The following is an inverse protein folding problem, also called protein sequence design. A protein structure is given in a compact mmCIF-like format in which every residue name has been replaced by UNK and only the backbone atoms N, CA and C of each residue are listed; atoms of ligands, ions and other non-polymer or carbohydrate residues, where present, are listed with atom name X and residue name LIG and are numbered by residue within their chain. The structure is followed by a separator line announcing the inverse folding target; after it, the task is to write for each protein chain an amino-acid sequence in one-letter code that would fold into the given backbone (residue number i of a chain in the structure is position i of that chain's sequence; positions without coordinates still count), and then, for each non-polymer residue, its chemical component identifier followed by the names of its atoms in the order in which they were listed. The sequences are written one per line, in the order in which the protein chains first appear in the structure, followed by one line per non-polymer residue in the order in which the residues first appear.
data_IF_492791937538
#
_entry.id   IF_492791937538
#
_cell.length_a   1.000
_cell.length_b   1.000
_cell.length_c   1.000
_cell.angle_alpha   90.00
_cell.angle_beta   90.00
_cell.angle_gamma   90.00
#
_symmetry.space_group_name_H-M   'P 1'
#
loop_
_entity.id
_entity.type
_entity.pdbx_description
1 polymer ?
#
# COMPACT_ATOMS: atom_id res chain seq x y z
N UNK A 1 -17.51 5.77 4.68
CA UNK A 1 -17.38 4.71 4.05
C UNK A 1 -17.22 4.37 2.30
N UNK A 2 -15.97 4.45 1.78
CA UNK A 2 -16.37 3.80 0.55
C UNK A 2 -16.44 3.11 -0.21
N UNK A 3 -16.66 2.36 -1.46
CA UNK A 3 -16.21 0.65 -1.85
C UNK A 3 -14.90 0.40 -1.67
N UNK A 4 -13.86 1.37 -1.83
CA UNK A 4 -12.68 0.97 -1.46
C UNK A 4 -12.19 0.56 -0.23
N UNK A 5 -13.07 1.20 0.66
CA UNK A 5 -12.07 1.23 2.25
C UNK A 5 -13.52 -0.12 2.74
N UNK A 6 -14.91 -0.86 2.38
CA UNK A 6 -15.15 -1.61 2.60
C UNK A 6 -14.71 -2.80 1.58
N UNK A 7 -14.17 -2.87 0.95
CA UNK A 7 -13.47 -3.75 0.37
C UNK A 7 -12.00 -4.06 1.13
N UNK A 8 -11.15 -3.33 1.37
CA UNK A 8 -9.87 -3.56 2.34
C UNK A 8 -10.51 -4.16 3.73
N UNK A 9 -11.62 -3.76 4.29
CA UNK A 9 -12.01 -4.69 5.62
C UNK A 9 -12.51 -6.04 5.17
N UNK A 10 -13.04 -6.38 3.74
CA UNK A 10 -13.08 -7.95 3.61
C UNK A 10 -11.88 -8.71 3.52
N UNK A 11 -11.07 -7.79 2.87
CA UNK A 11 -9.57 -8.81 2.33
C UNK A 11 -8.43 -8.71 3.99
N UNK A 12 -9.04 -7.74 4.70
CA UNK A 12 -8.23 -7.95 6.36
C UNK A 12 -9.42 -9.22 7.32
N UNK A 13 -10.72 -9.11 6.98
CA UNK A 13 -11.35 -10.38 7.24
C UNK A 13 -10.51 -11.39 6.87
N UNK A 14 -10.40 -11.67 5.80
CA UNK A 14 -10.04 -12.56 4.72
C UNK A 14 -8.54 -13.04 4.93
N UNK A 15 -7.89 -12.43 5.69
CA UNK A 15 -5.95 -12.49 5.74
C UNK A 15 -6.60 -12.93 7.19
N UNK A 16 -6.73 -12.45 8.41
CA UNK A 16 -7.61 -13.04 9.44
C UNK A 16 -8.15 -14.87 9.44
N UNK A 17 -9.01 -15.01 8.48
CA UNK A 17 -9.39 -16.55 8.38
C UNK A 17 -8.31 -17.14 8.05
N UNK A 18 -6.97 -16.60 7.22
CA UNK A 18 -6.36 -17.33 7.24
C UNK A 18 -4.76 -18.00 8.08
N UNK A 19 -4.97 -17.07 9.48
CA UNK A 19 -3.96 -17.04 10.44
C UNK A 19 -2.62 -16.35 10.11
N UNK A 20 -3.13 -14.98 8.98
CA UNK A 20 -1.56 -14.21 8.94
C UNK A 20 -1.47 -13.64 9.86
N UNK A 21 -0.23 -13.26 10.26
CA UNK A 21 0.48 -12.63 11.26
C UNK A 21 0.05 -11.19 11.58
N UNK A 22 -0.25 -11.00 12.68
CA UNK A 22 -0.49 -9.13 12.89
C UNK A 22 0.47 -8.04 12.29
N UNK A 23 1.37 -8.71 12.08
CA UNK A 23 2.40 -7.90 11.16
C UNK A 23 1.98 -7.74 9.63
N UNK A 24 1.88 -8.75 9.46
CA UNK A 24 1.53 -8.62 7.90
C UNK A 24 0.53 -8.03 7.74
N UNK A 25 -0.63 -8.57 7.96
CA UNK A 25 -2.21 -7.16 7.98
C UNK A 25 -1.94 -5.70 8.32
N UNK A 26 -1.21 -5.70 9.15
CA UNK A 26 -0.89 -4.15 9.08
C UNK A 26 -0.19 -3.57 8.10
N UNK A 27 1.36 -4.66 7.31
CA UNK A 27 1.58 -3.81 5.98
C UNK A 27 1.03 -3.55 5.45
N UNK A 28 -0.73 -4.42 4.94
CA UNK A 28 -1.45 -4.87 3.77
C UNK A 28 -2.07 -3.70 4.05
N UNK A 29 -2.94 -3.22 5.54
CA UNK A 29 -3.89 -2.29 5.69
C UNK A 29 -3.40 -0.64 5.62
N UNK A 30 -1.78 -0.58 6.18
CA UNK A 30 -1.24 0.56 5.82
C UNK A 30 -1.03 0.76 4.15
N UNK A 31 -0.76 0.02 3.81
CA UNK A 31 -0.34 0.14 2.09
C UNK A 31 -1.28 0.61 1.21
N UNK A 32 -2.57 -0.11 1.44
CA UNK A 32 -3.91 0.08 0.81
C UNK A 32 -4.63 1.33 1.61
N UNK A 33 -4.46 1.30 3.01
CA UNK A 33 -5.36 2.81 2.82
C UNK A 33 -4.58 4.17 2.15
N UNK A 34 -3.28 3.88 2.32
CA UNK A 34 -2.56 5.21 1.89
C UNK A 34 -2.95 5.14 0.39
N UNK A 35 -3.06 4.07 -0.67
CA UNK A 35 -3.22 3.70 -1.90
C UNK A 35 -4.75 4.31 -2.06
N UNK A 36 -5.57 3.90 -1.81
CA UNK A 36 -6.94 4.22 -1.47
C UNK A 36 -6.85 6.22 -1.40
N UNK A 37 -6.27 6.33 -0.39
CA UNK A 37 -6.54 7.73 -0.18
C UNK A 37 -6.13 9.00 -0.87
N UNK A 38 -4.78 8.26 -1.69
CA UNK A 38 -4.18 8.87 -3.40
C UNK A 38 -5.49 8.71 -4.34
N UNK A 39 -5.99 7.67 -4.68
CA UNK A 39 -6.83 7.50 -5.24
C UNK A 39 -8.00 8.80 -5.51
N UNK A 40 -8.46 8.81 -3.92
CA UNK A 40 -9.92 9.02 -4.12
C UNK A 40 -9.46 11.10 -4.14
N UNK A 41 -7.93 11.29 -3.92
CA UNK A 41 -7.81 12.71 -3.66
C UNK A 41 -7.28 13.24 -5.06
N UNK A 42 -6.61 12.25 -5.87
CA UNK A 42 -5.62 12.42 -7.00
C UNK A 42 -6.84 12.20 -8.33
N UNK A 43 -7.88 11.15 -8.45
CA UNK A 43 -8.64 10.38 -9.18
C UNK A 43 -9.90 11.18 -9.20
N UNK A 44 -10.70 11.22 -7.71
CA UNK A 44 -11.62 10.89 -7.17
C UNK A 44 -12.37 9.19 -7.52
N UNK A 45 -11.36 8.82 -7.59
CA UNK A 45 -12.03 7.54 -7.36
C UNK A 45 -11.64 6.50 -6.08
N UNK A 46 -13.09 6.18 -5.92
CA UNK A 46 -13.89 5.57 -4.23
C UNK A 46 -13.98 3.63 -4.97
N UNK A 47 -13.73 3.64 -6.07
CA UNK A 47 -14.54 2.27 -6.15
C UNK A 47 -13.43 1.45 -7.00
N UNK A 48 -12.90 0.10 -6.41
CA UNK A 48 -11.94 -0.96 -6.89
C UNK A 48 -12.38 -1.14 -8.35
N UNK A 49 -13.63 -1.63 -8.97
CA UNK A 49 -13.79 -1.79 -10.03
C UNK A 49 -13.33 -0.61 -11.26
N UNK A 50 -12.85 0.80 -10.63
CA UNK A 50 -12.36 2.10 -11.64
C UNK A 50 -11.22 1.81 -11.27
N UNK A 51 -9.80 1.18 -10.58
CA UNK A 51 -8.90 1.00 -10.97
C UNK A 51 -7.88 0.49 -11.90
N UNK A 52 -7.15 1.39 -12.34
CA UNK A 52 -6.84 1.01 -14.07
C UNK A 52 -5.09 0.78 -13.87
N UNK A 53 -4.62 0.25 -14.15
CA UNK A 53 -3.02 -0.10 -14.38
C UNK A 53 -2.19 1.28 -14.43
N UNK A 54 -2.70 2.28 -15.18
CA UNK A 54 -2.07 3.90 -14.86
C UNK A 54 -2.50 4.48 -13.48
N UNK A 55 -3.47 4.22 -12.58
CA UNK A 55 -3.48 4.92 -11.95
C UNK A 55 -2.21 3.88 -10.53
N UNK A 56 -2.21 2.55 -10.60
CA UNK A 56 -0.66 2.22 -10.04
C UNK A 56 0.84 2.92 -10.50
N UNK A 57 0.97 2.91 -11.84
CA UNK A 57 1.96 3.77 -12.09
C UNK A 57 2.42 5.17 -11.55
N UNK A 58 1.18 5.93 -12.04
CA UNK A 58 0.96 7.35 -11.00
C UNK A 58 1.53 7.37 -9.30
N UNK A 59 1.11 6.06 -8.86
CA UNK A 59 1.05 6.00 -7.72
C UNK A 59 2.28 5.99 -7.38
N UNK A 60 2.94 4.82 -8.05
CA UNK A 60 4.56 4.68 -8.15
C UNK A 60 5.30 6.08 -8.23
N UNK A 61 5.51 6.88 -9.27
CA UNK A 61 5.70 7.86 -9.21
C UNK A 61 5.57 8.90 -8.33
N UNK A 62 4.17 8.91 -7.78
CA UNK A 62 3.72 10.23 -6.63
C UNK A 62 4.55 9.61 -5.22
N UNK A 63 4.85 8.41 -5.22
CA UNK A 63 5.29 7.78 -4.18
C UNK A 63 7.35 8.10 -3.57
N UNK A 64 7.75 8.40 -5.40
CA UNK A 64 9.57 8.87 -5.66
C UNK A 64 9.15 10.20 -5.12
N UNK A 65 8.34 11.02 -5.39
CA UNK A 65 8.31 12.43 -5.20
C UNK A 65 7.65 13.11 -3.62
N UNK A 66 7.07 12.28 -3.05
CA UNK A 66 6.07 12.61 -2.29
C UNK A 66 7.06 13.03 -0.66
N UNK A 67 8.19 12.50 -0.75
CA UNK A 67 8.95 12.31 0.58
C UNK A 67 8.22 11.23 1.69
N UNK A 68 9.20 10.62 2.58
CA UNK A 68 8.99 10.62 3.89
C UNK A 68 7.67 10.84 5.30
N UNK A 69 6.93 10.54 5.57
CA UNK A 69 5.94 10.85 6.76
C UNK A 69 5.02 11.97 6.40
N UNK A 70 5.33 12.68 4.86
CA UNK A 70 4.47 13.30 4.79
C UNK A 70 2.78 13.38 4.64
N UNK A 71 2.65 12.61 4.07
CA UNK A 71 1.23 12.15 4.38
C UNK A 71 0.65 9.99 5.44
N UNK A 72 0.16 10.74 5.77
CA UNK A 72 -0.73 9.66 7.16
C UNK A 72 -1.92 8.79 6.88
N UNK A 73 -2.12 7.41 7.24
CA UNK A 73 -3.41 6.57 6.75
C UNK A 73 -4.75 7.66 7.59
N UNK A 74 -4.31 8.14 8.75
CA UNK A 74 -5.08 8.58 9.85
C UNK A 74 -4.50 9.75 10.33
N UNK A 75 -5.48 11.12 10.18
CA UNK A 75 -4.92 12.19 10.51
C UNK A 75 -4.59 12.46 12.01
N UNK A 76 -5.45 12.07 12.83
CA UNK A 76 -5.29 11.75 14.52
C UNK A 76 -3.44 11.37 15.07
N UNK A 77 -3.05 10.47 14.13
CA UNK A 77 -2.12 10.17 14.30
C UNK A 77 -0.62 10.96 14.10
N UNK A 78 -0.71 12.17 13.29
CA UNK A 78 -0.09 13.23 13.76
C UNK A 78 0.69 13.60 15.04
N UNK A 79 -0.90 13.95 15.90
CA UNK A 79 -0.77 14.54 17.20
C UNK A 79 0.23 13.65 18.19
N UNK A 80 0.24 12.32 17.65
CA UNK A 80 1.10 11.38 18.69
C UNK A 80 2.33 10.80 17.92
N UNK A 81 2.42 10.63 16.85
CA UNK A 81 3.46 10.68 16.13
C UNK A 81 4.70 11.75 15.72
N UNK A 82 4.01 12.70 15.88
CA UNK A 82 4.92 14.03 15.39
C UNK A 82 5.92 14.24 14.16
N UNK A 83 5.40 13.36 13.16
CA UNK A 83 6.22 13.00 11.88
C UNK A 83 7.48 13.78 11.57
N UNK A 84 6.79 15.42 12.05
CA UNK A 84 7.85 16.53 11.39
C UNK A 84 9.60 16.45 12.40
N UNK A 85 9.45 15.92 13.52
CA UNK A 85 9.89 16.02 14.27
C UNK A 85 11.34 14.64 13.68
N UNK A 86 10.97 13.85 12.89
CA UNK A 86 11.79 13.05 12.23
C UNK A 86 13.31 13.56 11.57
N UNK A 87 14.40 12.79 11.79
CA UNK A 87 15.51 13.38 11.20
C UNK A 87 15.47 12.61 9.66
N UNK A 88 14.68 11.64 9.61
CA UNK A 88 14.07 11.25 7.91
C UNK A 88 13.04 11.92 7.63
N UNK A 89 12.15 12.68 7.79
CA UNK A 89 11.12 13.55 7.15
C UNK A 89 11.67 14.24 6.13
N UNK A 90 10.29 14.08 4.99
CA UNK A 90 10.76 14.55 4.03
C UNK A 90 11.53 13.82 2.59
N UNK A 91 12.81 12.84 3.30
CA UNK A 91 13.44 12.20 2.59
C UNK A 91 13.02 11.30 2.12
N UNK A 92 13.50 10.52 0.28
CA UNK A 92 12.97 9.95 -0.25
C UNK A 92 12.37 8.83 0.34
N UNK A 93 11.37 8.45 0.01
CA UNK A 93 10.77 6.76 0.14
C UNK A 93 11.77 5.73 -0.60
N UNK A 94 12.20 4.63 0.18
CA UNK A 94 13.39 3.93 -0.53
C UNK A 94 12.71 2.88 -1.59
N UNK A 95 13.24 2.41 -2.74
CA UNK A 95 12.48 1.38 -3.47
C UNK A 95 12.21 0.40 -2.84
N UNK A 96 12.74 0.01 -1.41
CA UNK A 96 12.33 -1.04 -0.89
C UNK A 96 11.00 -0.97 -0.25
N UNK A 97 10.59 -0.29 0.22
CA UNK A 97 9.31 0.80 0.65
C UNK A 97 8.18 0.72 -0.53
N UNK A 98 8.59 1.43 -1.59
CA UNK A 98 7.76 1.61 -2.66
C UNK A 98 7.47 -0.04 -3.42
N UNK A 99 8.05 -1.03 -3.68
CA UNK A 99 8.08 -2.44 -3.92
C UNK A 99 7.04 -2.99 -2.93
N UNK A 100 7.30 -2.63 -1.72
CA UNK A 100 6.47 -3.49 -0.69
C UNK A 100 5.05 -2.96 -0.50
N UNK A 101 5.02 -1.73 -0.55
CA UNK A 101 3.60 -1.09 -0.98
C UNK A 101 2.86 -1.44 -2.00
N UNK A 102 3.58 -1.53 -3.55
CA UNK A 102 3.30 -2.26 -4.74
C UNK A 102 2.95 -3.78 -4.37
N UNK A 103 3.89 -4.87 -3.83
CA UNK A 103 3.75 -5.57 -3.38
C UNK A 103 2.08 -6.12 -2.76
N UNK A 104 2.04 -5.61 -1.32
CA UNK A 104 0.59 -5.43 -0.98
C UNK A 104 -0.64 -4.99 -1.44
N UNK A 105 -0.43 -4.20 -2.35
CA UNK A 105 -1.41 -3.94 -3.40
C UNK A 105 -2.16 -4.88 -4.55
N UNK A 106 -1.00 -5.33 -4.76
CA UNK A 106 -1.13 -6.42 -5.82
C UNK A 106 -1.38 -7.84 -5.76
N UNK A 107 -1.19 -8.03 -3.89
CA UNK A 107 -2.04 -9.10 -3.36
C UNK A 107 -3.15 -9.03 -2.72
N UNK A 108 -4.03 -7.59 -3.03
CA UNK A 108 -5.08 -7.33 -2.77
C UNK A 108 -5.84 -7.51 -3.93
N UNK A 109 -5.79 -7.23 -5.21
CA UNK A 109 -6.13 -7.18 -6.45
C UNK A 109 -6.45 -8.82 -6.94
N UNK A 110 -4.56 -9.29 -7.00
CA UNK A 110 -5.59 -10.52 -6.32
C UNK A 110 -6.61 -11.37 -5.89
N UNK A 111 -6.79 -10.76 -4.81
CA UNK A 111 -7.87 -11.49 -3.94
C UNK A 111 -9.19 -10.89 -4.87
N UNK A 112 -9.46 -9.94 -4.80
CA UNK A 112 -10.51 -9.21 -5.51
C UNK A 112 -11.08 -10.22 -6.76
N UNK A 113 -9.48 -10.56 -7.44
CA UNK A 113 -10.12 -10.78 -8.77
C UNK A 113 -10.24 -12.55 -8.41
N UNK A 114 -9.68 -13.48 -8.04
CA UNK A 114 -9.14 -14.65 -7.51
C UNK A 114 -10.21 -15.16 -6.97
N UNK A 115 -10.31 -14.65 -5.50
CA UNK A 115 -11.14 -15.50 -4.68
C UNK A 115 -12.68 -14.41 -4.90
N UNK A 116 -12.75 -12.94 -4.47
CA UNK A 116 -14.37 -12.64 -4.49
C UNK A 116 -14.79 -12.62 -5.99
N UNK A 117 -13.83 -12.26 -6.83
CA UNK A 117 -14.42 -12.04 -8.14
C UNK A 117 -15.29 -10.97 -8.12
N UNK A 118 -14.96 -9.58 -7.25
CA UNK A 118 -15.26 -7.89 -7.62
C UNK A 118 -14.67 -7.19 -8.68
N UNK A 119 -14.33 -7.97 -9.13
CA UNK A 119 -12.64 -7.55 -10.55
C UNK A 119 -13.27 -8.04 -11.86
N UNK A 120 -13.46 -7.92 -12.78
CA UNK A 120 -13.58 -9.20 -13.96
C UNK A 120 -11.56 -8.72 -14.66
N UNK A 121 -11.13 -8.09 -14.21
CA UNK A 121 -9.48 -7.62 -14.85
C UNK A 121 -8.53 -7.34 -13.67
N UNK A 122 -8.06 -8.03 -13.42
CA UNK A 122 -6.53 -7.67 -12.68
C UNK A 122 -6.11 -6.65 -13.02
N UNK A 123 -6.22 -4.89 -12.43
CA UNK A 123 -5.23 -3.82 -12.90
C UNK A 123 -3.50 -4.11 -12.72
N UNK A 124 -2.84 -5.46 -12.02
CA UNK A 124 -1.54 -5.41 -11.46
C UNK A 124 -0.47 -6.97 -11.78
N UNK A 125 -1.56 -6.94 -13.10
CA UNK A 125 -1.49 -7.90 -14.61
C UNK A 125 0.07 -7.99 -15.10
N UNK A 126 0.08 -6.64 -15.19
CA UNK A 126 1.36 -6.28 -16.14
C UNK A 126 2.09 -4.87 -15.67
N UNK A 127 2.15 -5.12 -14.54
CA UNK A 127 3.12 -3.91 -13.28
C UNK A 127 3.87 -4.91 -13.11
N UNK A 128 5.39 -4.60 -13.70
CA UNK A 128 6.11 -5.26 -13.22
C UNK A 128 6.60 -4.49 -11.90
N UNK A 129 7.40 -5.75 -10.96
CA UNK A 129 7.57 -4.78 -9.67
C UNK A 129 9.44 -4.16 -9.22
N UNK A 130 8.81 -3.04 -8.81
CA UNK A 130 10.67 -2.53 -8.98
C UNK A 130 11.73 -3.71 -8.69
N UNK A 131 12.67 -4.15 -9.12
CA UNK A 131 13.73 -4.46 -9.10
C UNK A 131 14.51 -4.41 -7.08
N UNK A 132 14.65 -5.50 -6.48
CA UNK A 132 15.26 -4.65 -5.36
C UNK A 132 16.42 -5.87 -4.92
N UNK A 133 17.28 -5.27 -4.94
CA UNK A 133 18.69 -5.85 -4.39
C UNK A 133 18.56 -6.28 -2.55
N UNK A 134 18.41 -7.58 -2.39
CA UNK A 134 18.22 -7.84 -0.77
C UNK A 134 19.73 -7.20 -0.06
N UNK A 135 19.75 -6.27 0.73
CA UNK A 135 20.49 -6.19 1.54
C UNK A 135 20.77 -6.86 2.55
N UNK A 136 21.85 -7.78 2.88
CA UNK A 136 22.34 -8.96 3.71
C UNK A 136 22.34 -7.94 5.05
N UNK A 137 21.79 -8.24 5.69
CA UNK A 137 21.77 -7.74 7.39
C UNK A 137 23.41 -8.48 7.61
N UNK A 138 24.10 -7.33 8.35
CA UNK A 138 25.17 -8.10 8.93
C UNK A 138 24.84 -8.89 9.76
N UNK A 139 25.25 -10.17 10.30
CA UNK A 139 25.31 -10.99 11.53
C UNK A 139 26.41 -10.47 12.51
N UNK A 140 25.63 -10.50 13.78
CA UNK A 140 26.66 -9.77 14.81
C UNK A 140 27.64 -11.03 14.64
N UNK A 141 28.61 -10.85 14.60
CA UNK A 141 29.87 -11.88 15.04
C UNK A 141 29.30 -12.45 16.39
N UNK A 142 30.28 -13.72 16.75
CA UNK A 142 30.10 -14.22 18.09
C UNK A 142 30.60 -13.73 19.12
#
# INVERSE_FOLDING_TARGET
MTDFDFQVDNFMLFCSSKNLSRKTMASYEQALKLFGQYLKQQFKIEEVTKVQTGHIRQYIKYLRERGKYTVVSTEESKEVNHPESRSDFKKDISTATIANYVRNIKVFFNYLHDVEKEIPKNPLTNVESPKIERKIKKTLAP
#
